data_IF_366318573165
#
_entry.id   IF_366318573165
#
_cell.length_a   1.000
_cell.length_b   1.000
_cell.length_c   1.000
_cell.angle_alpha   90.00
_cell.angle_beta   90.00
_cell.angle_gamma   90.00
#
_symmetry.space_group_name_H-M   'P 1'
#
loop_
_entity.id
_entity.type
_entity.pdbx_description
1 polymer ?
#
# COMPACT_ATOMS: atom_id res chain seq x y z
N UNK A 1 51.52 1.90 54.43
CA UNK A 1 50.46 2.24 54.22
C UNK A 1 50.48 1.98 52.50
N UNK A 2 49.63 0.30 52.24
CA UNK A 2 49.70 0.23 50.86
C UNK A 2 48.61 0.24 50.03
N UNK A 3 48.33 1.26 48.86
CA UNK A 3 47.79 1.54 48.46
C UNK A 3 47.06 0.68 47.42
N UNK A 4 45.68 0.22 47.57
CA UNK A 4 45.36 -0.65 46.35
C UNK A 4 44.68 0.20 45.42
N UNK A 5 45.27 -0.05 44.36
CA UNK A 5 44.55 0.65 42.56
C UNK A 5 43.84 -0.23 42.22
N UNK A 6 42.49 -0.24 42.49
CA UNK A 6 41.55 -1.06 41.75
C UNK A 6 41.17 -0.67 40.08
N UNK A 7 42.00 -1.40 38.65
CA UNK A 7 41.52 -1.23 37.91
C UNK A 7 40.21 -1.72 37.52
N UNK A 8 39.05 -0.79 37.44
CA UNK A 8 37.75 -1.35 36.48
C UNK A 8 38.10 -1.34 34.77
N UNK A 9 37.84 -2.86 35.18
CA UNK A 9 38.23 -3.42 33.03
C UNK A 9 36.39 -3.06 32.76
N UNK A 10 36.18 -1.70 32.49
CA UNK A 10 34.84 -1.49 31.74
C UNK A 10 34.80 -2.23 30.26
N UNK A 11 34.28 -3.31 30.76
CA UNK A 11 34.10 -4.76 29.12
C UNK A 11 32.86 -4.16 28.60
N UNK A 12 33.13 -2.93 27.73
CA UNK A 12 32.07 -2.92 26.46
C UNK A 12 31.56 -3.95 25.95
N UNK A 13 30.67 -4.62 26.47
CA UNK A 13 29.35 -5.40 25.91
C UNK A 13 29.19 -4.86 24.80
N UNK A 14 29.55 -4.93 23.18
CA UNK A 14 28.69 -4.92 22.03
C UNK A 14 27.43 -4.92 22.53
N UNK A 15 26.60 -4.72 22.42
CA UNK A 15 25.12 -5.60 22.45
C UNK A 15 24.51 -5.72 20.92
N UNK A 16 25.07 -6.73 20.30
CA UNK A 16 24.58 -7.09 19.30
C UNK A 16 23.05 -7.27 19.02
N UNK A 17 22.76 -6.05 18.57
CA UNK A 17 21.42 -5.50 18.47
C UNK A 17 20.41 -6.19 17.13
N UNK A 18 20.78 -7.08 17.37
CA UNK A 18 20.06 -8.19 16.09
C UNK A 18 19.04 -9.42 16.53
N UNK A 19 18.57 -8.25 17.17
CA UNK A 19 16.61 -9.03 16.79
C UNK A 19 15.40 -7.25 16.37
N UNK A 20 15.42 -7.24 15.29
CA UNK A 20 14.17 -6.77 14.73
C UNK A 20 13.29 -7.17 15.69
N UNK A 21 12.49 -6.54 16.22
CA UNK A 21 11.52 -7.28 16.81
C UNK A 21 10.47 -7.01 16.00
N UNK A 22 9.71 -8.03 15.51
CA UNK A 22 8.27 -7.36 14.71
C UNK A 22 6.55 -7.28 15.38
N UNK A 23 6.46 -6.89 15.61
CA UNK A 23 4.91 -6.00 16.30
C UNK A 23 4.41 -6.38 15.54
N UNK A 24 3.25 -7.07 15.67
CA UNK A 24 1.72 -7.53 14.58
C UNK A 24 0.97 -6.90 15.75
N UNK A 25 0.01 -6.25 15.13
CA UNK A 25 -1.19 -5.53 16.02
C UNK A 25 -2.57 -6.15 14.94
N UNK A 26 -3.39 -6.72 15.74
CA UNK A 26 -4.55 -7.09 14.84
C UNK A 26 -6.01 -5.97 15.14
N UNK A 27 -6.11 -5.35 14.21
CA UNK A 27 -7.81 -4.39 14.44
C UNK A 27 -8.88 -5.26 13.72
N UNK A 28 -9.61 -5.64 14.85
CA UNK A 28 -10.89 -6.13 14.08
C UNK A 28 -12.14 -4.68 13.80
N UNK A 29 -12.55 -5.25 12.40
CA UNK A 29 -13.52 -4.45 11.98
C UNK A 29 -15.01 -5.46 12.09
N UNK A 30 -16.05 -4.32 12.24
CA UNK A 30 -17.42 -5.07 12.15
C UNK A 30 -18.01 -4.06 10.72
N UNK A 31 -18.55 -5.24 9.91
CA UNK A 31 -19.15 -5.01 8.48
C UNK A 31 -20.96 -5.64 8.43
N UNK A 32 -21.87 -5.14 8.59
CA UNK A 32 -23.13 -5.74 9.04
C UNK A 32 -22.83 -6.56 10.33
N UNK A 33 -22.45 -8.67 9.89
CA UNK A 33 -22.30 -9.56 10.65
C UNK A 33 -20.96 -10.33 10.49
N UNK A 34 -20.76 -9.22 9.80
CA UNK A 34 -18.99 -9.93 9.40
C UNK A 34 -18.07 -9.27 9.97
N UNK A 35 -16.70 -10.16 10.69
CA UNK A 35 -15.61 -9.77 10.89
C UNK A 35 -14.67 -9.45 9.96
N UNK A 36 -13.94 -8.22 9.71
CA UNK A 36 -13.12 -8.24 8.80
C UNK A 36 -11.82 -7.76 10.18
N UNK A 37 -10.67 -8.74 9.53
CA UNK A 37 -9.29 -7.73 10.05
C UNK A 37 -7.82 -7.62 9.73
N UNK A 38 -7.61 -6.95 10.07
CA UNK A 38 -6.58 -5.48 9.60
C UNK A 38 -5.41 -5.93 10.09
N UNK A 39 -4.10 -6.41 9.44
CA UNK A 39 -3.23 -7.03 10.54
C UNK A 39 -2.31 -5.89 10.27
N UNK A 40 -1.46 -5.25 11.11
CA UNK A 40 -0.69 -4.35 10.66
C UNK A 40 0.92 -5.24 11.16
N UNK A 41 1.67 -5.06 10.57
CA UNK A 41 3.24 -5.56 11.05
C UNK A 41 4.39 -4.36 10.67
N UNK A 42 5.37 -4.22 12.41
CA UNK A 42 5.90 -3.39 11.99
C UNK A 42 7.41 -3.49 11.81
N UNK A 43 8.30 -3.50 11.25
CA UNK A 43 9.91 -3.67 11.64
C UNK A 43 10.38 -2.87 11.77
N UNK A 44 11.58 -3.05 12.77
CA UNK A 44 12.21 -1.91 13.63
C UNK A 44 13.60 -1.03 12.90
N UNK A 45 12.92 -0.17 12.44
CA UNK A 45 13.22 0.73 13.05
C UNK A 45 11.64 1.04 12.65
N UNK A 46 10.89 1.96 13.48
CA UNK A 46 9.30 1.93 12.79
C UNK A 46 9.08 3.39 12.56
N UNK A 47 9.32 3.67 11.12
CA UNK A 47 8.61 4.61 11.13
C UNK A 47 7.56 5.16 10.41
N UNK A 48 6.28 5.96 10.42
CA UNK A 48 4.94 6.22 10.16
C UNK A 48 4.61 6.64 8.88
N UNK A 49 6.10 7.55 8.61
CA UNK A 49 5.41 8.25 7.35
C UNK A 49 5.50 7.59 6.10
N UNK A 50 5.87 6.84 5.71
CA UNK A 50 5.32 5.31 4.82
C UNK A 50 4.52 4.20 5.25
N UNK A 51 3.60 3.88 4.24
CA UNK A 51 2.88 3.02 4.67
C UNK A 51 2.86 2.05 3.19
N UNK A 52 2.80 0.80 3.64
CA UNK A 52 3.00 -0.10 2.50
C UNK A 52 1.49 -0.71 3.13
N UNK A 53 0.57 -1.00 1.89
CA UNK A 53 -0.72 -1.36 1.94
C UNK A 53 -1.42 -2.03 1.07
N UNK A 54 -1.60 -3.78 1.81
CA UNK A 54 -2.21 -5.11 0.59
C UNK A 54 -3.96 -4.84 1.10
N UNK A 55 -4.57 -4.30 0.15
CA UNK A 55 -5.62 -4.41 0.10
C UNK A 55 -6.83 -5.91 -0.19
N UNK A 56 -5.72 -6.52 -1.42
CA UNK A 56 -6.44 -8.14 -1.50
C UNK A 56 -5.32 -8.98 -1.00
N UNK A 57 -5.87 -9.93 -0.10
CA UNK A 57 -5.50 -10.92 0.85
C UNK A 57 -4.96 -12.09 -0.28
N UNK A 58 -5.73 -11.89 -1.66
CA UNK A 58 -4.78 -13.19 -2.14
C UNK A 58 -3.64 -12.80 -3.22
N UNK A 59 -3.05 -11.22 -2.88
CA UNK A 59 -2.08 -10.51 -3.33
C UNK A 59 -0.61 -11.19 -2.78
N UNK A 60 -0.43 -12.24 -2.23
CA UNK A 60 0.74 -12.23 -1.35
C UNK A 60 2.02 -12.32 -1.87
N UNK A 61 2.22 -12.28 -3.21
CA UNK A 61 3.65 -12.25 -3.66
C UNK A 61 4.49 -11.16 -3.66
N UNK A 62 3.69 -9.46 -3.51
CA UNK A 62 3.36 -8.14 -3.09
C UNK A 62 4.00 -8.35 -1.84
N UNK A 63 3.08 -8.93 -0.86
CA UNK A 63 3.24 -8.58 0.88
C UNK A 63 4.65 -9.35 1.02
N UNK A 64 5.39 -10.54 0.48
CA UNK A 64 6.46 -11.11 0.75
C UNK A 64 7.30 -10.52 0.32
N UNK A 65 7.30 -9.67 -0.90
CA UNK A 65 8.54 -8.29 -1.34
C UNK A 65 8.51 -7.47 -0.20
N UNK A 66 7.44 -6.92 0.02
CA UNK A 66 7.24 -5.45 0.54
C UNK A 66 7.58 -6.19 2.05
N UNK A 67 7.96 -7.08 2.92
CA UNK A 67 8.11 -8.03 4.33
C UNK A 67 9.75 -8.02 4.21
N UNK A 68 10.18 -8.48 2.56
CA UNK A 68 11.94 -8.64 3.31
C UNK A 68 12.03 -7.12 2.39
N UNK A 69 11.87 -6.33 1.99
CA UNK A 69 12.50 -4.95 2.62
C UNK A 69 12.41 -4.24 3.30
N UNK A 70 10.93 -4.21 3.86
CA UNK A 70 10.61 -3.65 5.38
C UNK A 70 11.92 -3.94 6.39
N UNK A 71 12.10 -6.01 6.11
CA UNK A 71 13.17 -6.11 7.02
C UNK A 71 14.69 -5.43 6.97
N UNK A 72 14.82 -4.86 6.17
CA UNK A 72 16.16 -4.82 5.61
C UNK A 72 15.85 -3.31 6.33
N UNK A 73 14.68 -2.18 5.79
CA UNK A 73 15.12 -1.15 6.21
C UNK A 73 14.16 -0.21 7.39
N UNK A 74 13.06 -1.06 7.96
CA UNK A 74 12.34 -0.81 9.27
C UNK A 74 11.18 -0.66 8.51
N UNK A 75 9.71 -0.10 8.87
CA UNK A 75 8.85 0.75 8.56
C UNK A 75 7.33 -0.42 8.72
N UNK A 76 6.27 -0.27 8.46
CA UNK A 76 5.30 -0.82 8.51
C UNK A 76 4.16 -1.07 7.32
N UNK A 77 3.39 -2.41 7.67
CA UNK A 77 2.67 -2.68 6.68
C UNK A 77 1.40 -3.38 6.65
N UNK A 78 0.45 -2.85 6.25
CA UNK A 78 -0.92 -3.33 6.51
C UNK A 78 -1.38 -3.97 5.69
N UNK A 79 -1.75 -5.42 6.31
CA UNK A 79 -3.00 -6.38 5.38
C UNK A 79 -4.08 -6.50 5.76
N UNK A 80 -5.33 -6.79 5.01
CA UNK A 80 -6.53 -6.60 5.48
C UNK A 80 -6.60 -8.28 4.78
N UNK A 81 -6.54 -8.83 6.00
CA UNK A 81 -7.45 -10.89 6.24
C UNK A 81 -8.46 -10.89 5.68
N UNK A 82 -8.88 -11.68 4.39
CA UNK A 82 -9.76 -12.07 4.04
C UNK A 82 -9.86 -13.49 3.34
N UNK A 83 -9.28 -14.44 4.39
CA UNK A 83 -9.14 -16.07 3.77
C UNK A 83 -8.65 -16.01 2.44
N UNK A 84 -7.03 -14.96 2.45
CA UNK A 84 -6.77 -15.32 0.61
C UNK A 84 -7.73 -15.37 -0.39
N UNK A 85 -8.77 -14.47 0.09
CA UNK A 85 -9.89 -14.16 -1.29
C UNK A 85 -9.59 -12.31 -1.34
N UNK A 86 -9.65 -12.25 -2.86
CA UNK A 86 -9.62 -10.88 -3.48
C UNK A 86 -10.71 -9.91 -3.01
N UNK A 87 -12.00 -10.50 -3.02
CA UNK A 87 -13.00 -9.73 -2.21
C UNK A 87 -13.90 -9.85 -1.39
N UNK A 88 -14.31 -8.69 -0.07
CA UNK A 88 -14.62 -9.24 0.91
C UNK A 88 -16.31 -9.11 0.80
N UNK A 89 -17.14 -10.57 1.24
CA UNK A 89 -18.10 -10.93 1.31
C UNK A 89 -18.49 -10.77 3.02
N UNK A 90 -19.89 -9.87 3.15
CA UNK A 90 -20.24 -9.50 4.56
C UNK A 90 -21.30 -9.98 4.59
N UNK A 91 -21.97 -10.18 5.72
CA UNK A 91 -23.30 -10.63 5.74
C UNK A 91 -24.23 -9.23 6.48
N UNK A 92 -25.77 -9.25 6.22
CA UNK A 92 -26.26 -7.63 6.48
C UNK A 92 -27.77 -8.69 6.26
N UNK A 93 -28.84 -8.87 7.74
CA UNK A 93 -29.78 -9.26 7.56
C UNK A 93 -30.40 -10.63 6.84
N UNK A 94 -29.47 -11.41 7.18
CA UNK A 94 -29.29 -12.70 6.53
C UNK A 94 -28.74 -12.93 5.17
N UNK A 95 -28.19 -12.01 4.20
CA UNK A 95 -28.36 -12.08 2.81
C UNK A 95 -26.77 -11.52 3.09
N UNK A 96 -25.97 -11.66 1.78
CA UNK A 96 -24.42 -11.67 1.62
C UNK A 96 -24.16 -10.48 0.74
N UNK A 97 -23.31 -9.58 1.28
CA UNK A 97 -23.04 -8.74 0.12
C UNK A 97 -21.75 -8.94 0.02
N UNK A 98 -20.65 -8.25 -1.30
CA UNK A 98 -20.12 -8.09 -1.69
C UNK A 98 -19.12 -6.93 -2.17
N UNK A 99 -17.37 -6.57 -1.48
CA UNK A 99 -17.19 -5.37 -2.46
C UNK A 99 -15.90 -5.55 -2.77
N UNK A 100 -15.10 -4.61 -3.09
CA UNK A 100 -13.75 -4.95 -3.55
C UNK A 100 -12.72 -3.94 -2.90
N UNK A 101 -12.24 -3.75 -2.00
CA UNK A 101 -11.38 -3.33 -0.60
C UNK A 101 -10.75 -2.06 -1.54
N UNK A 102 -10.64 -2.29 -2.46
CA UNK A 102 -9.98 -0.60 -3.66
C UNK A 102 -10.89 -0.20 -4.68
N UNK A 103 -12.17 -0.15 -3.78
CA UNK A 103 -13.80 0.67 -4.25
C UNK A 103 -14.33 1.40 -3.04
N UNK A 104 -13.78 1.68 -2.30
CA UNK A 104 -14.70 2.10 -1.30
C UNK A 104 -14.07 3.61 -0.58
N UNK A 105 -13.26 3.89 -0.66
CA UNK A 105 -12.80 5.21 -0.94
C UNK A 105 -13.41 6.30 -1.51
N UNK A 106 -14.50 6.43 -1.69
CA UNK A 106 -15.81 7.41 -2.44
C UNK A 106 -17.17 6.41 -2.34
N UNK A 107 -18.26 7.21 -1.91
CA UNK A 107 -19.39 7.22 -1.69
C UNK A 107 -20.05 6.47 -3.32
N UNK A 108 -19.25 6.74 -4.33
CA UNK A 108 -19.51 6.51 -5.69
C UNK A 108 -19.44 5.32 -6.09
N UNK A 109 -17.82 5.15 -5.39
CA UNK A 109 -17.19 3.57 -5.54
C UNK A 109 -17.73 2.51 -4.56
N UNK A 110 -17.99 2.67 -3.49
CA UNK A 110 -18.84 2.10 -2.51
C UNK A 110 -20.34 1.62 -3.05
N UNK A 111 -21.31 2.66 -3.72
CA UNK A 111 -22.23 2.04 -4.24
C UNK A 111 -21.58 1.08 -5.53
N UNK A 112 -21.36 1.42 -6.39
CA UNK A 112 -21.11 0.89 -7.74
C UNK A 112 -20.28 -0.56 -6.97
N UNK A 113 -19.49 -0.69 -6.48
CA UNK A 113 -18.53 -2.17 -5.96
C UNK A 113 -19.86 -2.86 -5.64
N UNK A 114 -20.31 -2.17 -4.49
CA UNK A 114 -21.78 -3.06 -3.62
C UNK A 114 -22.82 -3.48 -5.20
N UNK A 115 -23.72 -2.82 -5.33
CA UNK A 115 -23.79 -3.12 -6.88
C UNK A 115 -23.80 -4.15 -7.84
N UNK A 116 -22.83 -3.69 -8.58
CA UNK A 116 -22.50 -4.68 -8.96
C UNK A 116 -21.40 -5.99 -8.91
N UNK A 117 -21.42 -6.20 -8.09
CA UNK A 117 -20.58 -7.45 -7.16
C UNK A 117 -21.78 -8.32 -6.20
N UNK A 118 -22.67 -7.51 -6.19
CA UNK A 118 -23.58 -8.30 -5.12
C UNK A 118 -25.11 -8.50 -5.98
N UNK A 119 -24.70 -8.08 -7.46
CA UNK A 119 -26.07 -7.52 -8.17
C UNK A 119 -27.16 -7.14 -7.48
N UNK A 120 -26.67 -6.08 -6.61
CA UNK A 120 -28.69 -5.66 -5.51
C UNK A 120 -27.76 -4.37 -4.53
N UNK A 121 -28.58 -3.78 -3.81
CA UNK A 121 -28.11 -2.62 -3.52
C UNK A 121 -29.05 -2.49 -2.31
N UNK A 122 -28.50 -2.09 -1.06
CA UNK A 122 -28.73 -1.72 0.16
C UNK A 122 -27.70 -0.90 0.89
N UNK A 123 -28.94 0.09 1.20
CA UNK A 123 -28.26 1.73 1.61
C UNK A 123 -27.65 1.64 2.81
N UNK A 124 -28.34 0.12 3.84
CA UNK A 124 -27.68 -0.04 5.90
C UNK A 124 -26.12 -0.71 4.83
N UNK A 125 -26.35 -2.01 4.15
CA UNK A 125 -25.08 -2.52 3.71
C UNK A 125 -24.01 -1.38 3.93
N UNK A 126 -24.29 -0.44 2.41
CA UNK A 126 -23.69 0.59 1.90
C UNK A 126 -22.99 1.37 2.82
N UNK A 127 -23.95 1.61 3.93
CA UNK A 127 -23.27 2.13 5.00
C UNK A 127 -22.34 1.70 6.24
N UNK A 128 -22.42 0.17 6.18
CA UNK A 128 -21.71 -0.55 6.81
C UNK A 128 -20.26 -0.65 6.44
N UNK A 129 -20.02 -0.25 4.66
CA UNK A 129 -18.96 -0.19 4.33
C UNK A 129 -18.07 0.76 4.21
N UNK A 130 -19.16 1.96 4.38
CA UNK A 130 -18.68 3.37 4.44
C UNK A 130 -18.05 3.62 5.63
N UNK A 131 -18.84 2.89 6.88
CA UNK A 131 -18.12 2.99 8.33
C UNK A 131 -16.80 2.42 8.54
N UNK A 132 -16.56 1.34 7.91
CA UNK A 132 -15.42 0.43 7.76
C UNK A 132 -14.05 1.34 6.94
N UNK A 133 -14.66 2.30 5.95
CA UNK A 133 -13.64 2.67 4.93
C UNK A 133 -13.35 3.99 5.64
N UNK A 134 -14.00 4.83 6.25
CA UNK A 134 -13.84 5.58 7.40
C UNK A 134 -13.01 5.32 8.71
N UNK A 135 -13.03 4.15 8.99
CA UNK A 135 -12.17 4.00 10.81
C UNK A 135 -11.02 3.60 9.71
N UNK A 136 -11.09 2.91 8.68
CA UNK A 136 -9.77 2.28 8.02
C UNK A 136 -9.20 3.74 7.48
N UNK A 137 -9.50 4.47 6.88
CA UNK A 137 -8.79 5.95 6.54
C UNK A 137 -8.09 6.54 7.59
N UNK A 138 -9.29 6.59 8.71
CA UNK A 138 -8.34 7.08 10.11
C UNK A 138 -7.37 7.09 10.80
N UNK A 139 -7.38 5.47 11.02
CA UNK A 139 -7.05 4.13 11.61
C UNK A 139 -5.44 4.56 10.77
N UNK A 140 -5.23 4.48 9.54
CA UNK A 140 -3.58 4.00 9.04
C UNK A 140 -3.85 4.76 7.51
N UNK A 141 -4.43 5.81 6.97
CA UNK A 141 -4.47 6.50 5.68
C UNK A 141 -3.91 8.03 6.12
N UNK A 142 -4.48 8.49 6.51
CA UNK A 142 -4.39 10.25 6.94
C UNK A 142 -3.12 10.01 8.17
N UNK A 143 -2.12 9.69 8.36
CA UNK A 143 -1.10 9.33 8.90
C UNK A 143 0.22 9.26 8.00
N UNK A 144 -0.24 9.25 6.78
CA UNK A 144 0.54 8.41 6.15
C UNK A 144 1.53 9.76 4.95
N UNK A 145 2.54 10.10 5.14
CA UNK A 145 3.51 11.33 4.05
C UNK A 145 3.67 10.37 2.57
N UNK A 146 3.61 9.04 2.88
CA UNK A 146 3.69 8.40 1.30
C UNK A 146 2.95 7.08 1.24
N UNK A 147 1.93 6.64 0.67
CA UNK A 147 1.67 5.26 0.55
C UNK A 147 1.84 4.18 -0.53
N UNK A 148 2.68 3.25 -0.15
CA UNK A 148 2.79 2.21 -1.29
C UNK A 148 2.14 1.37 -1.09
N UNK A 149 0.69 0.94 -2.20
CA UNK A 149 -0.09 0.17 -2.59
C UNK A 149 0.62 -0.87 -2.74
N UNK A 150 0.00 -2.15 -3.16
CA UNK A 150 0.96 -3.29 -3.11
C UNK A 150 -0.06 -4.35 -3.63
N UNK A 151 0.03 -4.79 -4.94
CA UNK A 151 -0.71 -5.44 -5.98
C UNK A 151 -0.06 -6.71 -6.68
N UNK A 152 -0.47 -7.39 -7.23
CA UNK A 152 -0.58 -8.86 -8.01
C UNK A 152 -1.39 -8.62 -9.22
N UNK A 153 -0.89 -8.64 -10.46
CA UNK A 153 -1.38 -8.95 -11.58
C UNK A 153 -1.40 -10.39 -11.89
N UNK A 154 -2.06 -10.90 -13.21
CA UNK A 154 -1.71 -12.14 -13.58
C UNK A 154 -1.44 -11.66 -15.46
N UNK A 155 -0.39 -12.86 -15.63
CA UNK A 155 0.16 -12.26 -17.20
C UNK A 155 -1.07 -12.15 -18.00
N UNK A 156 -0.38 -11.05 -19.06
CA UNK A 156 -1.58 -10.21 -19.84
C UNK A 156 -2.54 -9.77 -19.46
N UNK A 157 -3.29 -10.03 -18.53
CA UNK A 157 -4.18 -8.86 -17.72
C UNK A 157 -4.62 -7.70 -17.18
N UNK A 158 -3.53 -6.99 -16.57
CA UNK A 158 -2.62 -5.56 -16.09
C UNK A 158 -1.54 -5.33 -16.51
N UNK A 159 -0.96 -4.89 -17.51
CA UNK A 159 -0.02 -4.11 -17.74
C UNK A 159 0.30 -2.61 -17.65
N UNK A 160 1.70 -1.83 -18.26
CA UNK A 160 2.11 -1.03 -17.97
C UNK A 160 1.13 -0.34 -19.73
N UNK A 161 1.13 -0.97 -20.57
CA UNK A 161 0.69 -1.45 -21.80
C UNK A 161 -0.96 -0.87 -22.02
N UNK A 162 -1.74 -1.60 -20.94
CA UNK A 162 -3.15 -1.16 -21.01
C UNK A 162 -3.77 -0.13 -20.49
N UNK A 163 -2.60 0.89 -20.19
CA UNK A 163 -2.46 2.30 -19.64
C UNK A 163 -2.38 3.33 -20.85
N UNK A 164 -1.30 2.73 -21.75
CA UNK A 164 -0.99 2.98 -23.15
C UNK A 164 -2.40 3.62 -24.31
N UNK A 165 -3.16 2.27 -24.36
CA UNK A 165 -4.55 2.21 -25.07
C UNK A 165 -5.74 3.40 -24.52
N UNK A 166 -5.73 3.71 -23.03
CA UNK A 166 -6.22 4.43 -21.95
C UNK A 166 -6.28 6.02 -22.87
N UNK A 167 -4.43 5.95 -22.70
CA UNK A 167 -3.92 7.52 -23.28
C UNK A 167 -3.82 7.97 -25.14
N UNK A 168 -3.88 6.90 -25.59
CA UNK A 168 -4.24 7.23 -27.18
C UNK A 168 -5.37 8.15 -27.60
N UNK A 169 -6.69 8.01 -26.29
CA UNK A 169 -7.59 8.73 -26.88
C UNK A 169 -7.63 10.38 -26.43
N UNK A 170 -6.88 10.47 -25.37
CA UNK A 170 -6.66 12.17 -24.50
C UNK A 170 -5.52 11.95 -24.06
N UNK A 171 -4.74 12.81 -24.27
CA UNK A 171 -3.55 13.80 -23.87
C UNK A 171 -3.32 14.07 -22.55
N UNK A 172 -4.51 14.34 -21.97
CA UNK A 172 -4.65 14.70 -20.38
C UNK A 172 -4.88 13.64 -19.20
N UNK A 173 -5.06 12.73 -19.96
CA UNK A 173 -5.53 11.37 -18.84
C UNK A 173 -4.51 10.84 -18.23
N UNK A 174 -3.20 11.37 -18.41
CA UNK A 174 -2.32 10.53 -18.11
C UNK A 174 -0.64 10.19 -19.10
N UNK A 175 0.76 9.97 -18.30
CA UNK A 175 1.79 9.55 -18.85
C UNK A 175 2.52 8.80 -18.83
N UNK A 176 3.19 7.33 -19.57
CA UNK A 176 3.67 6.60 -19.79
C UNK A 176 5.24 6.49 -19.62
N UNK A 177 6.14 5.72 -19.30
CA UNK A 177 7.46 5.53 -19.55
C UNK A 177 7.52 4.00 -19.95
N UNK A 178 7.66 3.34 -20.17
CA UNK A 178 7.81 1.77 -20.54
C UNK A 178 9.56 1.78 -21.06
N UNK A 179 10.21 0.57 -20.25
CA UNK A 179 11.37 0.17 -20.19
C UNK A 179 11.13 -0.64 -21.04
N UNK A 180 11.94 -1.03 -22.13
CA UNK A 180 12.17 -2.21 -23.11
C UNK A 180 12.57 -3.76 -22.40
N UNK A 181 13.75 -3.51 -21.96
CA UNK A 181 14.39 -4.44 -20.58
C UNK A 181 13.63 -5.17 -19.33
N UNK A 182 12.46 -4.58 -19.38
CA UNK A 182 11.28 -5.42 -18.30
C UNK A 182 10.47 -5.61 -18.85
N UNK A 183 9.39 -6.57 -17.56
CA UNK A 183 8.20 -7.12 -18.01
C UNK A 183 7.37 -6.22 -17.80
N UNK A 184 6.71 -6.15 -18.92
CA UNK A 184 5.47 -5.03 -18.76
C UNK A 184 4.26 -5.18 -18.33
N UNK A 185 3.78 -6.38 -17.36
CA UNK A 185 3.13 -6.76 -16.26
C UNK A 185 3.95 -6.29 -14.99
N UNK A 186 5.11 -5.54 -14.99
CA UNK A 186 6.01 -4.96 -13.40
C UNK A 186 5.96 -3.65 -13.84
N UNK A 187 5.62 -2.73 -13.07
CA UNK A 187 5.02 -1.21 -13.47
C UNK A 187 4.61 -0.65 -11.91
N UNK A 188 5.16 0.63 -12.00
CA UNK A 188 4.42 1.17 -11.03
C UNK A 188 3.35 2.20 -11.45
N UNK A 189 2.30 2.41 -10.78
CA UNK A 189 1.46 3.65 -10.91
C UNK A 189 1.33 4.92 -9.79
N UNK A 190 1.24 5.74 -10.35
CA UNK A 190 1.38 6.59 -9.47
C UNK A 190 0.75 8.13 -10.05
N UNK A 191 0.45 9.19 -9.08
CA UNK A 191 -1.11 10.30 -9.58
C UNK A 191 0.15 11.30 -9.27
N UNK A 192 1.42 11.35 -8.30
CA UNK A 192 1.88 12.13 -8.29
C UNK A 192 2.85 13.05 -9.60
N UNK A 193 2.99 13.67 -10.24
CA UNK A 193 4.37 14.02 -11.11
C UNK A 193 5.62 14.15 -10.95
N UNK A 194 6.02 14.42 -9.85
CA UNK A 194 7.78 14.29 -9.32
C UNK A 194 7.79 13.66 -8.97
N UNK A 195 6.71 12.03 -8.47
CA UNK A 195 6.88 10.61 -8.00
C UNK A 195 7.24 10.11 -9.68
N UNK A 196 6.22 10.25 -10.52
CA UNK A 196 6.56 9.72 -12.22
C UNK A 196 7.67 10.30 -12.43
N UNK A 197 8.64 11.20 -12.29
CA UNK A 197 9.57 11.86 -12.95
C UNK A 197 10.90 11.05 -12.30
N UNK A 198 10.92 11.13 -11.25
CA UNK A 198 11.93 9.93 -10.72
C UNK A 198 11.77 8.93 -10.51
N UNK A 199 10.71 8.01 -10.79
CA UNK A 199 10.66 6.53 -10.97
C UNK A 199 10.88 6.21 -12.22
N UNK A 200 10.80 7.27 -13.21
CA UNK A 200 10.95 7.00 -14.56
C UNK A 200 12.81 7.31 -14.56
N UNK A 201 13.87 8.01 -13.89
CA UNK A 201 14.70 7.83 -13.60
C UNK A 201 15.42 6.90 -13.41
N UNK A 202 14.91 6.04 -12.62
CA UNK A 202 15.05 4.47 -12.01
C UNK A 202 14.61 3.36 -13.22
N UNK A 203 14.44 3.87 -14.36
CA UNK A 203 14.28 2.96 -15.46
C UNK A 203 13.23 1.61 -15.37
N UNK A 204 12.47 2.22 -14.31
CA UNK A 204 11.28 1.43 -13.93
C UNK A 204 9.87 1.65 -14.99
N UNK A 205 8.94 0.96 -15.35
CA UNK A 205 7.72 0.73 -15.98
C UNK A 205 6.87 1.87 -14.83
N UNK A 206 6.61 3.14 -15.30
CA UNK A 206 5.14 4.10 -14.78
C UNK A 206 4.05 4.50 -15.39
N UNK A 207 3.42 4.88 -14.71
CA UNK A 207 2.51 5.32 -15.21
C UNK A 207 2.24 6.41 -14.17
N UNK A 208 1.73 7.69 -14.85
CA UNK A 208 1.43 8.95 -13.76
C UNK A 208 -0.49 8.85 -14.41
N UNK A 209 -1.29 9.34 -13.61
CA UNK A 209 -2.42 9.37 -13.74
C UNK A 209 -2.78 10.29 -13.42
N UNK A 210 -3.93 11.01 -14.27
CA UNK A 210 -4.29 12.35 -14.15
C UNK A 210 -5.73 12.21 -13.73
N UNK A 211 -5.72 12.34 -11.93
CA UNK A 211 -6.98 12.06 -11.54
C UNK A 211 -8.15 13.33 -11.91
N UNK A 212 -7.70 14.41 -12.66
CA UNK A 212 -8.74 15.29 -12.62
C UNK A 212 -9.42 14.50 -14.03
N UNK A 213 -8.81 14.22 -14.87
CA UNK A 213 -9.33 13.81 -16.02
C UNK A 213 -9.81 12.20 -16.28
N UNK A 214 -10.14 11.45 -15.08
CA UNK A 214 -10.41 10.13 -14.70
C UNK A 214 -12.04 10.33 -13.74
N UNK A 215 -12.74 9.63 -13.90
CA UNK A 215 -13.91 9.26 -12.86
C UNK A 215 -13.20 8.53 -11.71
N UNK A 216 -14.27 8.87 -10.73
CA UNK A 216 -14.28 8.56 -9.35
C UNK A 216 -14.31 7.01 -9.27
N UNK A 217 -13.33 5.80 -9.56
CA UNK A 217 -13.83 4.73 -9.11
C UNK A 217 -14.10 4.51 -7.65
N UNK A 218 -13.31 5.10 -6.99
CA UNK A 218 -13.08 4.62 -5.21
C UNK A 218 -11.93 4.02 -5.33
N UNK A 219 -11.43 3.92 -5.91
CA UNK A 219 -9.69 3.59 -6.00
C UNK A 219 -9.10 4.07 -4.62
N UNK A 220 -8.03 3.83 -3.96
CA UNK A 220 -6.92 4.28 -3.36
C UNK A 220 -6.15 5.12 -3.82
N UNK A 221 -6.23 5.37 -4.96
CA UNK A 221 -5.00 6.01 -5.53
C UNK A 221 -5.74 7.52 -6.31
N UNK A 222 -7.11 7.15 -6.63
CA UNK A 222 -7.88 8.54 -6.36
C UNK A 222 -8.25 9.26 -5.18
N UNK A 223 -8.50 8.74 -4.27
CA UNK A 223 -8.69 9.07 -2.78
C UNK A 223 -7.17 9.73 -2.20
N UNK A 224 -6.10 9.23 -2.36
CA UNK A 224 -4.63 9.73 -1.99
C UNK A 224 -4.00 11.03 -3.06
N UNK A 225 -4.74 11.18 -4.01
CA UNK A 225 -4.19 12.68 -5.34
C UNK A 225 -5.68 13.59 -4.69
N UNK A 226 -6.80 12.94 -4.27
CA UNK A 226 -7.37 14.27 -3.91
C UNK A 226 -7.30 14.63 -2.43
N UNK A 227 -6.78 14.04 -1.42
CA UNK A 227 -6.00 14.34 -0.41
C UNK A 227 -4.99 15.10 -0.28
N UNK A 228 -4.22 14.91 -1.48
CA UNK A 228 -2.64 15.36 -1.40
C UNK A 228 -1.69 14.26 -1.35
N UNK A 229 -2.14 13.34 -0.69
CA UNK A 229 -1.40 12.07 -0.43
C UNK A 229 -0.44 11.63 -1.10
N UNK A 230 1.21 11.59 -1.48
CA UNK A 230 1.99 11.02 -2.16
C UNK A 230 1.45 9.14 -2.24
N UNK A 231 1.38 9.05 -3.62
CA UNK A 231 1.29 7.53 -3.79
C UNK A 231 1.54 6.68 -4.64
N UNK A 232 1.74 5.35 -4.49
CA UNK A 232 2.86 4.56 -5.75
C UNK A 232 1.84 3.24 -5.31
N UNK A 233 1.50 2.86 -6.67
CA UNK A 233 0.84 1.32 -6.69
C UNK A 233 2.04 0.71 -7.24
N UNK A 234 2.42 -0.36 -6.58
CA UNK A 234 2.91 -1.45 -7.08
C UNK A 234 2.56 -2.55 -7.42
N UNK A 235 2.75 -2.37 -8.97
CA UNK A 235 2.23 -4.06 -9.72
C UNK A 235 3.17 -4.85 -10.04
N UNK A 236 3.20 -6.42 -9.79
CA UNK A 236 3.50 -7.04 -10.70
C UNK A 236 3.10 -8.20 -10.62
N UNK A 237 3.37 -9.09 -11.51
CA UNK A 237 2.71 -10.81 -11.43
C UNK A 237 3.12 -11.38 -10.82
N UNK A 238 1.96 -12.45 -10.55
CA UNK A 238 2.40 -13.17 -9.41
C UNK A 238 3.44 -14.30 -9.69
N UNK A 239 4.20 -14.05 -8.27
CA UNK A 239 5.20 -15.05 -8.42
C UNK A 239 6.70 -14.29 -8.65
N UNK A 240 6.45 -12.92 -9.55
CA UNK A 240 7.57 -12.12 -9.83
C UNK A 240 7.95 -11.59 -8.30
N UNK A 241 8.55 -12.25 -7.55
CA UNK A 241 8.65 -11.24 -6.22
C UNK A 241 9.70 -10.49 -6.18
N UNK A 242 10.83 -11.34 -6.54
CA UNK A 242 12.45 -10.78 -6.83
C UNK A 242 12.24 -9.44 -7.56
N UNK A 243 11.25 -9.34 -8.96
CA UNK A 243 10.79 -8.03 -9.68
C UNK A 243 10.52 -6.94 -8.67
N UNK A 244 9.41 -7.70 -7.66
CA UNK A 244 9.02 -6.23 -7.12
C UNK A 244 9.75 -6.07 -5.87
N UNK A 245 10.57 -6.84 -5.75
CA UNK A 245 11.47 -6.10 -4.78
C UNK A 245 12.64 -5.56 -5.57
N UNK A 246 13.00 -5.95 -6.22
CA UNK A 246 14.10 -5.38 -7.19
C UNK A 246 13.41 -3.93 -7.47
N UNK A 247 11.99 -3.57 -7.87
CA UNK A 247 11.41 -2.11 -8.05
C UNK A 247 11.25 -1.16 -6.35
N UNK A 248 11.21 -2.00 -5.30
CA UNK A 248 10.99 -1.04 -3.84
C UNK A 248 12.64 -0.70 -3.63
N UNK A 249 13.54 -1.87 -4.13
CA UNK A 249 15.04 -1.37 -3.97
C UNK A 249 15.46 -0.17 -4.48
N UNK A 250 14.95 -0.17 -6.07
CA UNK A 250 15.35 0.80 -6.78
C UNK A 250 14.75 2.33 -6.44
N UNK A 251 13.69 2.43 -5.97
CA UNK A 251 13.00 4.07 -4.99
C UNK A 251 13.44 3.75 -3.53
N UNK A 252 14.43 2.94 -3.11
CA UNK A 252 14.76 3.17 -1.68
C UNK A 252 15.43 4.52 -1.66
N UNK A 253 15.92 4.95 -2.47
CA UNK A 253 16.18 6.80 -1.82
C UNK A 253 14.84 7.44 -1.81
N UNK A 254 13.81 7.50 -2.57
CA UNK A 254 12.66 8.13 -2.10
C UNK A 254 11.58 7.75 -1.26
N UNK A 255 11.50 6.60 -1.02
CA UNK A 255 10.93 5.82 0.59
C UNK A 255 11.91 6.04 2.20
N UNK A 256 13.06 6.71 2.09
CA UNK A 256 13.90 7.13 2.87
C UNK A 256 13.68 8.52 3.30
N UNK A 257 13.39 9.00 1.95
CA UNK A 257 13.46 11.02 2.33
C UNK A 257 11.64 10.67 2.91
N UNK A 258 10.45 10.29 2.01
CA UNK A 258 9.66 10.22 2.70
C UNK A 258 9.15 10.08 4.18
N UNK A 259 10.00 9.02 4.74
CA UNK A 259 10.66 8.18 6.31
C UNK A 259 11.20 9.35 7.12
N UNK A 260 11.91 10.29 7.13
CA UNK A 260 12.71 11.32 7.42
C UNK A 260 12.09 12.51 7.51
N UNK A 261 11.21 13.09 6.51
CA UNK A 261 10.04 13.55 6.67
C UNK A 261 9.40 14.20 8.42
N UNK A 262 8.73 12.68 8.71
CA UNK A 262 8.29 12.35 9.90
C UNK A 262 9.17 12.84 11.28
N UNK A 263 10.36 12.46 11.12
CA UNK A 263 11.27 13.09 12.48
C UNK A 263 11.48 14.52 12.73
N UNK A 264 11.05 15.25 11.56
CA UNK A 264 11.42 16.41 11.44
C UNK A 264 10.23 17.64 12.12
N UNK A 265 9.05 17.02 12.30
CA UNK A 265 7.30 17.84 12.57
C UNK A 265 7.61 17.17 14.20
N UNK A 266 7.89 15.92 14.82
CA UNK A 266 7.89 15.53 15.91
C UNK A 266 9.11 15.97 17.24
N UNK A 267 9.79 17.19 16.43
CA UNK A 267 10.72 17.69 17.67
C UNK A 267 10.34 19.36 16.86
N UNK A 268 9.24 19.69 16.92
CA UNK A 268 8.99 21.30 16.78
C UNK A 268 7.94 21.31 17.87
#
# INVERSE_FOLDING_TARGET
MKKIILILLFSSSFINCNRKHDVSNVTTYIIGETKVAVVEKRCYPCDRGVLFVNLHDNEITSVKAAEQYLNEIGGRIINIENNGERLINFRYKGETFTFDPNRIYSSAGINSTITILSLRYDSNAAKGVSNFAKSFIADYINSSNLIISLHNNMDSSLSVISYKDMQAGNDSSGKIFINPAMDVDDFMLTTDTSLFARIKEKNINVVWENVEAIEDDGSLSVYAARHNIPYINLEAQHKHSEEQLSMLKAIDDIIREYMQETHKEDNQ
#
